data_IF_058544055218
#
_entry.id   IF_058544055218
#
_cell.length_a   1.000
_cell.length_b   1.000
_cell.length_c   1.000
_cell.angle_alpha   90.00
_cell.angle_beta   90.00
_cell.angle_gamma   90.00
#
_symmetry.space_group_name_H-M   'P 1'
#
loop_
_entity.id
_entity.type
_entity.pdbx_description
1 polymer ?
#
# COMPACT_ATOMS: atom_id res chain seq x y z
N UNK A 1 -5.09 49.94 -1.67
CA UNK A 1 -4.95 48.87 -0.13
C UNK A 1 -6.01 49.72 0.98
N UNK A 2 -7.14 48.62 1.55
CA UNK A 2 -7.72 49.18 2.95
C UNK A 2 -6.95 48.96 4.28
N UNK A 3 -7.10 50.46 4.52
CA UNK A 3 -6.45 50.65 6.30
C UNK A 3 -7.40 50.02 6.77
N UNK A 4 -6.42 49.08 8.06
CA UNK A 4 -7.03 48.39 8.55
C UNK A 4 -6.47 46.79 9.03
N UNK A 5 -5.99 46.32 8.33
CA UNK A 5 -5.48 45.09 8.56
C UNK A 5 -3.67 45.32 8.97
N UNK A 6 -3.49 44.87 10.50
CA UNK A 6 -2.30 45.10 11.21
C UNK A 6 -1.42 43.66 10.31
N UNK A 7 0.04 44.25 9.86
CA UNK A 7 0.50 42.99 9.54
C UNK A 7 0.86 41.81 10.79
N UNK A 8 0.13 40.35 10.17
CA UNK A 8 0.30 39.29 10.97
C UNK A 8 2.13 39.51 11.08
N UNK A 9 2.64 39.44 12.90
CA UNK A 9 3.16 38.90 13.46
C UNK A 9 3.24 37.66 12.41
N UNK A 10 4.96 37.60 12.16
CA UNK A 10 5.70 36.58 11.54
C UNK A 10 4.91 34.99 13.26
N UNK A 11 4.45 33.94 12.76
CA UNK A 11 4.42 32.88 14.09
C UNK A 11 5.43 32.27 14.12
N UNK A 12 6.47 32.00 13.37
CA UNK A 12 7.99 31.92 14.02
C UNK A 12 8.98 33.44 14.23
N UNK A 13 9.33 33.03 15.59
CA UNK A 13 10.67 34.76 16.33
C UNK A 13 11.62 33.90 15.23
N UNK A 14 12.51 35.00 15.42
CA UNK A 14 13.85 34.98 15.08
C UNK A 14 14.38 33.09 15.63
N UNK A 15 14.50 32.29 13.89
CA UNK A 15 15.38 31.09 13.78
C UNK A 15 16.80 30.89 14.73
N UNK A 16 17.30 32.19 15.07
CA UNK A 16 18.61 32.21 15.66
C UNK A 16 17.89 31.82 17.17
N UNK A 17 17.24 31.94 17.46
CA UNK A 17 16.68 31.71 19.22
C UNK A 17 16.45 30.34 20.11
N UNK A 18 15.84 29.97 18.47
CA UNK A 18 15.55 27.99 18.37
C UNK A 18 16.69 27.06 18.60
N UNK A 19 17.83 27.66 18.04
CA UNK A 19 19.06 26.76 17.95
C UNK A 19 19.60 27.29 19.05
N UNK A 20 19.70 26.60 20.58
CA UNK A 20 20.71 26.69 21.68
C UNK A 20 21.97 26.81 21.29
N UNK A 21 23.19 27.16 22.28
CA UNK A 21 24.16 27.70 22.09
C UNK A 21 25.13 25.93 21.15
N UNK A 22 24.53 25.46 20.35
CA UNK A 22 24.76 23.92 19.76
C UNK A 22 26.22 24.08 18.95
N UNK A 23 26.86 25.22 18.22
CA UNK A 23 27.35 26.08 17.06
C UNK A 23 28.47 26.84 18.05
N UNK A 24 29.61 26.05 18.21
CA UNK A 24 30.89 27.02 18.45
C UNK A 24 31.29 28.07 17.55
N UNK A 25 31.38 29.14 17.69
CA UNK A 25 31.97 30.80 16.89
C UNK A 25 33.15 30.18 15.66
N UNK A 26 32.92 29.79 14.54
CA UNK A 26 33.64 29.49 13.80
C UNK A 26 33.51 28.41 12.10
N UNK A 27 31.77 28.03 12.45
CA UNK A 27 31.70 27.18 11.12
C UNK A 27 31.17 28.54 10.04
N UNK A 28 31.62 28.33 8.68
CA UNK A 28 31.18 29.15 8.17
C UNK A 28 29.81 28.28 7.33
N UNK A 29 28.94 28.72 7.85
CA UNK A 29 27.39 28.16 7.52
C UNK A 29 27.16 29.06 6.11
N UNK A 30 27.52 28.60 5.11
CA UNK A 30 26.75 29.13 3.62
C UNK A 30 24.98 28.29 3.50
N UNK A 31 23.87 29.09 3.74
CA UNK A 31 22.72 28.51 3.33
C UNK A 31 22.66 27.82 2.79
N UNK A 32 22.05 26.30 2.18
CA UNK A 32 21.83 25.66 1.49
C UNK A 32 21.29 26.73 0.47
N UNK A 33 21.50 26.12 -0.85
CA UNK A 33 20.14 26.69 -1.86
C UNK A 33 18.63 26.43 -1.75
N UNK A 34 17.60 27.13 -1.93
CA UNK A 34 16.54 26.84 -1.40
C UNK A 34 15.47 25.45 -2.05
N UNK A 35 15.92 25.28 -2.80
CA UNK A 35 15.75 23.60 -3.36
C UNK A 35 16.77 22.35 -2.34
N UNK A 36 18.18 22.85 -2.00
CA UNK A 36 18.58 21.99 -1.00
C UNK A 36 18.02 21.95 0.41
N UNK A 37 17.18 23.20 0.69
CA UNK A 37 17.02 23.28 2.59
C UNK A 37 15.54 22.70 1.94
N UNK A 38 14.71 23.13 1.12
CA UNK A 38 13.42 21.93 1.12
C UNK A 38 13.46 20.35 1.22
N UNK A 39 14.82 20.18 0.23
CA UNK A 39 14.91 18.65 0.25
C UNK A 39 15.41 18.07 1.96
N UNK A 40 16.39 18.64 2.38
CA UNK A 40 16.88 18.59 3.40
C UNK A 40 16.08 18.50 5.20
N UNK A 41 15.12 19.47 4.95
CA UNK A 41 14.27 19.51 5.80
C UNK A 41 13.18 18.26 5.80
N UNK A 42 12.33 17.96 4.27
CA UNK A 42 11.81 17.27 4.00
C UNK A 42 12.05 15.18 4.31
N UNK A 43 13.89 15.35 4.39
CA UNK A 43 14.16 14.41 4.79
C UNK A 43 14.47 14.06 6.24
N UNK A 44 14.87 15.35 7.02
CA UNK A 44 15.04 15.08 8.75
C UNK A 44 13.64 15.04 8.90
N UNK A 45 12.29 15.75 8.82
CA UNK A 45 11.41 15.29 9.33
C UNK A 45 10.45 13.86 8.54
N UNK A 46 11.14 13.93 7.91
CA UNK A 46 10.81 12.00 7.35
C UNK A 46 8.96 12.02 6.52
N UNK A 47 8.69 13.54 6.57
CA UNK A 47 7.95 14.30 5.52
C UNK A 47 8.38 13.43 4.00
N UNK A 48 7.49 12.68 3.24
CA UNK A 48 7.33 11.85 2.19
C UNK A 48 6.70 12.37 1.08
N UNK A 49 5.40 13.03 1.54
CA UNK A 49 4.27 13.37 0.47
C UNK A 49 4.39 15.23 0.83
N UNK A 50 3.88 16.39 0.35
CA UNK A 50 3.47 17.46 0.65
C UNK A 50 2.59 17.96 -0.74
N UNK A 51 1.31 18.26 -0.59
CA UNK A 51 0.44 18.68 -1.39
C UNK A 51 0.29 20.17 -1.01
N UNK A 52 0.65 20.90 -2.15
CA UNK A 52 1.00 22.33 -1.74
C UNK A 52 -0.87 22.83 -1.77
N UNK A 53 -0.53 24.78 -1.75
CA UNK A 53 -2.27 25.02 -2.05
C UNK A 53 -2.63 25.21 -3.69
N UNK A 54 -1.49 24.71 -4.32
CA UNK A 54 -1.85 24.36 -5.28
C UNK A 54 -2.54 23.26 -6.02
N UNK A 55 -2.19 22.39 -4.89
CA UNK A 55 -3.28 21.16 -5.39
C UNK A 55 -2.55 20.33 -5.69
N UNK A 56 -0.90 20.17 -5.70
CA UNK A 56 -0.45 19.83 -6.36
C UNK A 56 0.73 18.85 -5.14
N UNK A 57 0.96 17.50 -5.77
CA UNK A 57 1.49 16.40 -4.77
C UNK A 57 2.54 16.55 -5.37
N UNK A 58 3.73 16.71 -4.21
CA UNK A 58 5.38 16.74 -4.59
C UNK A 58 5.83 15.43 -3.75
N UNK A 59 6.30 14.52 -4.28
CA UNK A 59 7.03 13.89 -3.97
C UNK A 59 8.70 13.63 -3.20
N UNK A 60 9.00 13.15 -2.34
CA UNK A 60 10.30 13.06 -1.83
C UNK A 60 10.41 11.85 -0.90
N UNK A 61 9.96 10.76 -1.08
CA UNK A 61 9.99 9.55 -0.73
C UNK A 61 11.09 8.59 -1.27
N UNK A 62 10.95 7.09 -1.19
CA UNK A 62 11.59 6.24 -2.13
C UNK A 62 10.65 6.20 -3.75
N UNK A 63 11.46 5.90 -4.47
CA UNK A 63 10.71 4.99 -5.97
C UNK A 63 11.68 3.90 -6.74
N UNK A 64 11.28 3.86 -7.23
CA UNK A 64 12.03 2.43 -8.05
C UNK A 64 13.70 3.18 -8.07
N UNK A 65 14.41 4.14 -8.51
CA UNK A 65 15.67 4.39 -8.67
C UNK A 65 16.23 4.43 -7.20
N UNK A 66 15.60 4.59 -6.08
CA UNK A 66 16.28 4.88 -4.78
C UNK A 66 16.00 4.18 -3.44
N UNK A 67 16.54 3.99 -2.94
CA UNK A 67 16.46 3.04 -1.86
C UNK A 67 15.00 3.16 -1.19
N UNK A 68 14.78 1.84 -0.54
CA UNK A 68 13.26 2.30 0.00
C UNK A 68 12.95 2.63 1.30
N UNK A 69 12.08 2.98 1.87
CA UNK A 69 12.41 3.65 3.09
C UNK A 69 12.40 2.98 4.19
N UNK A 70 13.32 2.81 5.13
CA UNK A 70 14.06 2.17 5.93
C UNK A 70 12.93 1.35 7.40
N UNK A 71 13.06 0.18 6.34
CA UNK A 71 12.07 -0.56 7.42
C UNK A 71 12.85 -1.55 8.57
N UNK A 72 12.19 -1.73 9.99
CA UNK A 72 10.95 -1.35 9.84
C UNK A 72 10.87 0.11 10.78
N UNK A 73 11.18 1.19 10.63
CA UNK A 73 11.36 2.32 11.53
C UNK A 73 10.07 2.93 11.58
N UNK A 74 9.11 2.70 10.34
CA UNK A 74 7.77 3.60 10.45
C UNK A 74 6.97 2.95 11.44
N UNK A 75 7.19 1.10 11.38
CA UNK A 75 6.22 0.19 12.30
C UNK A 75 6.73 0.49 13.79
N UNK A 76 7.52 0.80 14.07
CA UNK A 76 8.42 1.13 15.92
C UNK A 76 7.43 2.65 16.20
N UNK A 77 7.82 3.44 14.89
CA UNK A 77 7.16 4.87 15.61
C UNK A 77 5.73 5.01 15.74
N UNK A 78 5.33 4.10 15.17
CA UNK A 78 3.68 3.58 15.08
C UNK A 78 2.98 4.44 14.03
N UNK A 79 3.95 4.51 12.80
CA UNK A 79 3.39 5.33 11.47
C UNK A 79 3.01 4.25 10.72
N UNK A 80 2.06 4.86 9.26
CA UNK A 80 1.61 3.93 8.16
C UNK A 80 2.92 3.69 7.53
N UNK A 81 2.72 2.78 6.48
CA UNK A 81 3.29 2.61 5.64
C UNK A 81 3.42 3.89 4.68
N UNK A 82 5.46 4.26 4.83
CA UNK A 82 5.27 5.51 3.48
C UNK A 82 4.55 5.69 1.94
N UNK A 83 3.78 6.33 1.85
CA UNK A 83 2.95 6.74 0.74
C UNK A 83 3.80 6.06 -0.98
N UNK A 84 5.27 6.56 -0.78
CA UNK A 84 5.94 5.91 -1.52
C UNK A 84 6.41 4.65 -1.72
N UNK A 85 6.71 3.67 -0.11
CA UNK A 85 6.55 2.52 -0.37
C UNK A 85 5.38 1.63 -0.43
N UNK A 86 4.62 1.73 -0.47
CA UNK A 86 3.29 1.58 -0.68
C UNK A 86 2.85 1.59 -1.99
N UNK A 87 3.57 2.76 -2.96
CA UNK A 87 3.72 2.69 -4.29
C UNK A 87 3.86 1.83 -5.14
N UNK A 88 5.50 1.45 -4.42
CA UNK A 88 6.22 0.45 -5.00
C UNK A 88 4.94 -0.87 -5.19
N UNK A 89 4.91 -1.22 -3.97
CA UNK A 89 4.18 -2.66 -3.37
C UNK A 89 3.11 -2.18 -5.02
N UNK A 90 2.52 -1.65 -4.67
CA UNK A 90 1.29 -1.12 -5.69
C UNK A 90 2.13 -1.55 -7.26
N UNK A 91 3.07 -1.37 -7.63
CA UNK A 91 3.83 -1.27 -8.94
C UNK A 91 4.45 -2.89 -9.02
N UNK A 92 4.43 -3.48 -8.38
CA UNK A 92 5.25 -5.38 -7.93
C UNK A 92 4.00 -5.90 -8.05
N UNK A 93 2.79 -5.36 -7.26
CA UNK A 93 1.23 -6.36 -7.61
C UNK A 93 0.52 -6.37 -8.99
N UNK A 94 0.76 -4.98 -9.78
CA UNK A 94 0.53 -4.87 -10.70
C UNK A 94 1.32 -5.57 -12.21
N UNK A 95 2.58 -5.00 -11.84
CA UNK A 95 3.07 -6.05 -12.90
C UNK A 95 3.06 -7.29 -12.81
N UNK A 96 2.95 -7.93 -11.51
CA UNK A 96 3.25 -9.57 -11.35
C UNK A 96 1.62 -9.90 -11.97
N UNK A 97 0.59 -9.22 -11.56
CA UNK A 97 -0.75 -9.71 -12.35
C UNK A 97 -0.62 -9.81 -13.83
N UNK A 98 -0.05 -8.73 -14.76
CA UNK A 98 0.20 -8.64 -16.47
C UNK A 98 1.04 -9.80 -16.44
N UNK A 99 2.03 -10.02 -15.94
CA UNK A 99 3.20 -11.32 -15.98
C UNK A 99 2.16 -12.56 -15.87
N UNK A 100 1.51 -12.76 -14.66
CA UNK A 100 0.92 -14.17 -14.89
C UNK A 100 -0.21 -14.15 -15.90
N UNK A 101 -1.00 -13.03 -15.96
CA UNK A 101 -1.54 -13.32 -17.13
C UNK A 101 -1.40 -13.55 -18.42
N UNK A 102 0.03 -12.88 -18.53
CA UNK A 102 0.37 -13.49 -20.14
C UNK A 102 0.81 -14.70 -20.11
N UNK A 103 1.33 -15.63 -19.24
CA UNK A 103 2.25 -16.65 -18.71
C UNK A 103 1.02 -17.94 -18.58
N UNK A 104 -0.48 -17.52 -18.04
CA UNK A 104 -1.04 -18.61 -18.16
C UNK A 104 -0.92 -18.88 -16.09
N UNK A 105 -0.38 -17.87 -15.29
CA UNK A 105 -0.05 -18.74 -13.83
C UNK A 105 -1.54 -18.14 -13.09
N UNK A 106 -2.23 -19.23 -12.92
CA UNK A 106 -3.15 -18.99 -11.93
C UNK A 106 -2.90 -18.72 -10.73
N UNK A 107 -3.29 -17.47 -9.75
CA UNK A 107 -3.20 -16.73 -8.41
C UNK A 107 -4.54 -15.96 -7.82
N UNK A 108 -4.36 -15.47 -6.50
CA UNK A 108 -5.30 -15.30 -5.78
C UNK A 108 -4.64 -14.21 -4.85
N UNK A 109 -5.18 -13.25 -4.66
CA UNK A 109 -4.67 -12.47 -3.49
C UNK A 109 -5.29 -12.95 -2.51
N UNK A 110 -4.67 -12.67 -1.03
CA UNK A 110 -4.78 -13.51 0.28
C UNK A 110 -4.12 -12.23 1.41
N UNK A 111 -4.49 -12.85 2.48
CA UNK A 111 -4.30 -12.11 3.93
C UNK A 111 -4.38 -10.59 4.08
N UNK A 112 -3.26 -9.56 4.24
CA UNK A 112 -3.85 -8.44 4.36
C UNK A 112 -4.37 -7.05 3.16
N UNK A 113 -3.73 -7.63 1.98
CA UNK A 113 -4.23 -7.21 0.66
C UNK A 113 -5.75 -7.40 0.71
N UNK A 114 -5.94 -8.64 0.79
CA UNK A 114 -7.30 -9.18 0.27
C UNK A 114 -8.18 -8.23 1.38
N UNK A 115 -7.96 -8.23 2.54
CA UNK A 115 -8.68 -7.97 3.48
C UNK A 115 -8.79 -6.10 3.05
N UNK A 116 -7.59 -5.02 2.82
CA UNK A 116 -7.61 -4.33 2.62
C UNK A 116 -8.25 -4.05 1.40
N UNK A 117 -8.76 -4.84 0.50
CA UNK A 117 -8.91 -4.33 -0.95
C UNK A 117 -11.00 -4.65 -0.55
N UNK A 118 -11.00 -5.47 0.69
CA UNK A 118 -12.81 -5.90 0.97
C UNK A 118 -12.86 -4.13 1.78
N UNK A 119 -12.01 -3.70 2.38
CA UNK A 119 -12.46 -2.78 3.31
C UNK A 119 -12.09 -1.34 2.91
N UNK A 120 -11.51 -0.93 1.72
CA UNK A 120 -10.81 0.18 1.16
C UNK A 120 -11.13 0.00 -0.09
N UNK A 121 -11.12 -0.64 -0.95
CA UNK A 121 -10.36 -0.97 -2.29
C UNK A 121 -9.14 -0.89 -2.33
N UNK A 122 -8.47 -1.02 -1.36
CA UNK A 122 -7.01 -0.52 -1.45
C UNK A 122 -5.95 -1.61 -0.13
N UNK A 123 -4.94 -1.55 -0.50
CA UNK A 123 -3.59 -2.25 0.51
C UNK A 123 -3.99 -1.51 1.44
N UNK A 124 -3.90 -2.26 2.75
CA UNK A 124 -3.90 -1.65 3.93
C UNK A 124 -2.70 -0.45 4.18
N UNK A 125 -2.86 0.72 4.83
CA UNK A 125 -2.18 1.43 5.02
C UNK A 125 -0.95 1.47 6.19
N UNK A 126 -1.41 0.60 6.94
CA UNK A 126 -0.24 -0.22 7.53
C UNK A 126 0.46 -1.47 7.09
N UNK A 127 -0.04 -2.04 6.19
CA UNK A 127 0.53 -3.04 5.66
C UNK A 127 1.80 -3.30 5.02
N UNK A 128 3.21 -3.97 5.68
CA UNK A 128 4.40 -3.82 4.88
C UNK A 128 4.91 -4.92 3.46
N UNK A 129 3.77 -5.35 3.15
CA UNK A 129 4.22 -6.73 2.10
C UNK A 129 2.42 -6.86 1.82
N UNK A 130 2.95 -7.71 0.52
CA UNK A 130 1.51 -7.96 -0.05
C UNK A 130 2.03 -9.74 -0.27
N UNK A 131 0.80 -10.31 -0.35
CA UNK A 131 0.78 -11.82 -0.42
C UNK A 131 -0.19 -12.43 -1.46
N UNK A 132 0.41 -13.25 -2.49
CA UNK A 132 -0.33 -13.85 -3.68
C UNK A 132 -0.07 -15.52 -3.14
N UNK A 133 -1.29 -16.28 -3.55
CA UNK A 133 -1.36 -17.27 -3.08
C UNK A 133 -1.69 -18.14 -4.87
N UNK A 134 -0.30 -19.13 -5.16
CA UNK A 134 -0.35 -19.47 -6.83
C UNK A 134 -1.07 -20.75 -6.23
N UNK A 135 -1.47 -21.31 -7.44
CA UNK A 135 -1.94 -22.69 -7.86
C UNK A 135 -0.49 -23.26 -8.04
N UNK A 136 -1.16 -24.76 -7.27
CA UNK A 136 -0.05 -25.63 -7.17
C UNK A 136 0.63 -26.32 -8.40
N UNK A 137 -0.01 -26.32 -9.17
CA UNK A 137 0.25 -27.14 -10.74
C UNK A 137 1.11 -25.92 -11.58
N UNK A 138 0.74 -24.82 -11.06
CA UNK A 138 1.05 -23.56 -12.06
C UNK A 138 2.74 -22.96 -11.64
N UNK A 139 2.92 -23.27 -10.15
CA UNK A 139 3.77 -22.83 -9.41
C UNK A 139 5.58 -23.26 -9.80
N UNK A 140 5.46 -24.53 -10.37
CA UNK A 140 7.06 -24.80 -11.31
C UNK A 140 7.24 -23.47 -12.38
N UNK A 141 6.27 -22.74 -13.12
CA UNK A 141 6.29 -21.55 -13.83
C UNK A 141 7.28 -20.47 -12.91
N UNK A 142 7.03 -20.46 -11.79
CA UNK A 142 7.88 -19.14 -11.47
C UNK A 142 9.48 -19.37 -11.19
N UNK A 143 10.01 -20.88 -11.47
CA UNK A 143 11.21 -20.72 -11.75
C UNK A 143 11.82 -20.80 -13.16
N UNK A 144 10.70 -21.42 -14.54
CA UNK A 144 11.08 -21.82 -15.58
C UNK A 144 10.84 -20.58 -16.79
N UNK A 145 9.76 -19.58 -16.19
CA UNK A 145 9.45 -18.41 -16.67
C UNK A 145 9.75 -16.93 -16.10
N UNK A 146 8.38 -17.31 -15.20
CA UNK A 146 8.57 -15.99 -14.60
C UNK A 146 9.85 -14.99 -13.99
N UNK A 147 10.61 -15.89 -13.01
CA UNK A 147 12.14 -15.56 -12.74
C UNK A 147 13.04 -14.88 -13.91
N UNK A 148 12.53 -15.40 -15.32
CA UNK A 148 13.43 -14.94 -16.53
C UNK A 148 12.72 -13.70 -16.65
N UNK A 149 11.51 -13.42 -16.98
CA UNK A 149 10.83 -12.35 -17.65
C UNK A 149 10.66 -11.50 -16.20
N UNK A 150 10.79 -11.33 -15.13
CA UNK A 150 11.05 -10.64 -13.64
C UNK A 150 12.30 -9.91 -13.92
N UNK A 151 13.67 -10.70 -14.34
CA UNK A 151 14.93 -10.40 -13.67
C UNK A 151 15.32 -9.15 -15.57
N UNK A 152 15.01 -9.60 -16.68
CA UNK A 152 14.62 -9.13 -17.87
C UNK A 152 13.83 -7.54 -17.72
N UNK A 153 12.80 -7.47 -17.06
CA UNK A 153 12.44 -6.32 -16.82
C UNK A 153 12.83 -5.54 -15.76
N UNK A 154 13.60 -5.90 -14.75
CA UNK A 154 14.52 -4.92 -13.97
C UNK A 154 14.37 -5.45 -12.43
N UNK A 155 13.57 -6.29 -12.46
CA UNK A 155 12.70 -7.12 -11.00
C UNK A 155 13.98 -8.36 -10.51
N UNK A 156 13.70 -8.81 -9.54
CA UNK A 156 14.66 -10.10 -8.95
C UNK A 156 13.13 -11.29 -8.61
N UNK A 157 13.01 -12.29 -9.22
CA UNK A 157 12.45 -13.14 -8.36
C UNK A 157 13.43 -14.24 -7.77
N UNK A 158 13.24 -14.36 -6.20
CA UNK A 158 14.50 -15.38 -5.55
C UNK A 158 13.06 -16.24 -4.93
N UNK A 159 13.86 -17.61 -4.82
CA UNK A 159 13.06 -18.63 -4.15
C UNK A 159 13.51 -18.50 -2.75
N UNK A 160 12.45 -18.52 -1.85
CA UNK A 160 12.75 -18.72 -0.24
C UNK A 160 13.10 -20.04 -0.09
N UNK A 161 14.22 -19.89 1.17
CA UNK A 161 14.53 -21.07 1.15
C UNK A 161 13.71 -22.63 1.88
N UNK A 162 12.62 -21.88 2.18
CA UNK A 162 10.84 -23.46 2.27
C UNK A 162 10.56 -23.65 1.25
N UNK A 163 10.90 -23.22 0.16
CA UNK A 163 10.65 -23.99 -1.22
C UNK A 163 9.03 -24.06 -1.90
N UNK A 164 8.32 -23.23 -0.72
CA UNK A 164 7.40 -23.01 -0.85
C UNK A 164 6.31 -21.40 -0.96
N UNK A 165 7.36 -20.69 -1.27
CA UNK A 165 7.41 -19.32 -1.11
C UNK A 165 8.46 -18.78 -2.18
N UNK A 166 7.87 -17.85 -3.49
CA UNK A 166 9.06 -16.84 -4.01
C UNK A 166 8.69 -15.41 -3.45
N UNK A 167 10.14 -14.46 -3.38
CA UNK A 167 9.94 -13.14 -3.03
C UNK A 167 10.32 -12.48 -4.77
N UNK A 168 9.37 -11.70 -4.74
CA UNK A 168 9.46 -10.46 -6.02
C UNK A 168 10.12 -9.32 -5.16
N UNK A 169 11.33 -8.89 -6.04
CA UNK A 169 12.16 -7.74 -5.37
C UNK A 169 11.79 -6.93 -6.22
N UNK A 170 11.71 -5.51 -5.80
CA UNK A 170 11.62 -4.32 -6.64
C UNK A 170 12.94 -4.35 -7.65
N UNK A 171 13.99 -4.35 -6.96
CA UNK A 171 15.28 -4.22 -7.90
C UNK A 171 16.49 -4.81 -7.30
N UNK A 172 17.63 -4.29 -7.37
CA UNK A 172 18.87 -3.85 -6.50
C UNK A 172 19.06 -2.98 -5.87
N UNK A 173 18.42 -1.71 -5.46
CA UNK A 173 18.61 -0.77 -4.55
C UNK A 173 17.69 -0.35 -3.92
N UNK A 174 16.32 -0.93 -4.28
CA UNK A 174 15.19 -0.89 -3.57
C UNK A 174 14.62 -2.16 -3.39
N UNK A 175 14.63 -2.55 -2.12
CA UNK A 175 14.26 -3.62 -1.45
C UNK A 175 12.95 -3.94 -1.00
N UNK A 176 12.25 -3.33 -1.41
CA UNK A 176 10.79 -3.64 -1.28
C UNK A 176 10.50 -4.80 -1.93
N UNK A 177 9.51 -5.78 -0.97
CA UNK A 177 8.96 -7.28 -2.28
C UNK A 177 7.65 -7.40 -1.65
N UNK A 178 6.88 -8.29 -2.51
CA UNK A 178 5.90 -8.87 -2.36
C UNK A 178 5.78 -10.60 -2.34
N UNK A 179 5.28 -11.43 -1.69
CA UNK A 179 5.12 -12.65 -1.54
C UNK A 179 4.39 -13.61 -1.82
N UNK A 180 5.26 -14.51 -3.04
CA UNK A 180 4.10 -15.40 -3.53
C UNK A 180 4.16 -17.11 -3.44
N UNK A 181 3.14 -16.80 -2.69
CA UNK A 181 3.12 -18.16 -1.69
C UNK A 181 2.76 -19.61 -2.18
N UNK A 182 3.04 -20.62 -2.26
CA UNK A 182 2.61 -22.32 -2.85
C UNK A 182 0.93 -22.29 -2.14
N UNK A 183 0.36 -22.26 -2.52
CA UNK A 183 -1.31 -22.89 -1.95
C UNK A 183 -1.18 -24.57 -2.21
N UNK A 184 -1.38 -25.11 -1.22
CA UNK A 184 -2.00 -27.14 -1.10
C UNK A 184 -2.94 -26.83 -1.45
N UNK A 185 -3.79 -26.03 -0.77
CA UNK A 185 -4.96 -26.62 -0.66
C UNK A 185 -6.02 -26.00 -2.34
N UNK A 186 -6.99 -27.47 -2.93
CA UNK A 186 -7.05 -27.13 -3.71
C UNK A 186 -8.16 -26.17 -3.85
N UNK A 187 -8.17 -25.08 -4.50
CA UNK A 187 -9.59 -24.13 -5.33
C UNK A 187 -9.42 -24.31 -6.57
N UNK A 188 -10.85 -24.11 -7.11
CA UNK A 188 -10.84 -24.25 -8.43
C UNK A 188 -10.82 -23.02 -9.32
N UNK A 189 -9.82 -23.15 -10.02
CA UNK A 189 -9.52 -21.57 -10.36
C UNK A 189 -10.24 -21.07 -11.65
N UNK A 190 -11.49 -21.67 -11.99
CA UNK A 190 -12.52 -21.19 -12.60
C UNK A 190 -13.33 -20.36 -11.96
N UNK A 191 -13.47 -20.54 -10.88
CA UNK A 191 -14.69 -20.34 -9.73
C UNK A 191 -13.44 -18.79 -8.76
N UNK A 192 -13.68 -18.17 -9.61
CA UNK A 192 -12.18 -16.83 -8.35
C UNK A 192 -13.55 -15.62 -8.75
N UNK A 193 -13.67 -14.61 -7.48
CA UNK A 193 -14.08 -13.81 -7.76
C UNK A 193 -12.93 -12.46 -7.82
N UNK A 194 -13.38 -11.47 -8.37
CA UNK A 194 -12.81 -10.36 -8.58
C UNK A 194 -12.76 -9.31 -7.42
N UNK A 195 -11.59 -8.82 -6.52
CA UNK A 195 -11.62 -7.74 -5.40
C UNK A 195 -11.06 -6.38 -6.39
N UNK A 196 -11.34 -5.36 -5.80
CA UNK A 196 -10.74 -4.13 -6.77
C UNK A 196 -9.24 -3.74 -4.91
N UNK A 197 -8.59 -3.33 -6.05
CA UNK A 197 -7.36 -2.65 -5.15
C UNK A 197 -6.98 -2.07 -6.24
N UNK A 198 -6.93 -0.57 -5.75
CA UNK A 198 -6.38 0.97 -5.96
C UNK A 198 -6.80 0.53 -8.20
N UNK A 199 -8.62 0.09 -8.10
CA UNK A 199 -9.25 0.56 -9.33
C UNK A 199 -9.03 -0.71 -10.16
N UNK A 200 -7.52 -1.56 -10.06
CA UNK A 200 -7.86 -2.85 -10.91
C UNK A 200 -8.30 -4.07 -10.08
N UNK A 201 -8.52 -4.67 -10.73
CA UNK A 201 -9.55 -6.40 -10.25
C UNK A 201 -8.18 -7.37 -10.31
N UNK A 202 -8.50 -7.88 -9.36
CA UNK A 202 -7.63 -8.88 -9.00
C UNK A 202 -8.40 -10.49 -8.75
N UNK A 203 -7.92 -11.89 -8.79
CA UNK A 203 -8.57 -12.54 -8.28
C UNK A 203 -8.67 -13.31 -6.65
N UNK A 204 -10.18 -13.36 -6.41
CA UNK A 204 -9.80 -13.68 -5.18
C UNK A 204 -10.50 -15.25 -4.85
N UNK A 205 -10.10 -15.85 -3.84
CA UNK A 205 -11.42 -17.39 -3.83
C UNK A 205 -12.89 -16.71 -3.68
N UNK A 206 -13.67 -17.60 -4.08
CA UNK A 206 -15.31 -17.03 -3.94
C UNK A 206 -15.42 -16.83 -2.66
N UNK A 207 -14.99 -18.01 -1.59
CA UNK A 207 -15.02 -17.90 -0.45
C UNK A 207 -14.24 -16.80 0.35
N UNK A 208 -13.77 -15.75 -0.24
CA UNK A 208 -12.65 -15.24 0.34
C UNK A 208 -13.09 -14.25 1.62
N UNK A 209 -14.59 -13.86 1.63
CA UNK A 209 -15.13 -13.19 2.79
C UNK A 209 -15.07 -13.98 4.27
N UNK A 210 -15.80 -15.61 3.84
CA UNK A 210 -15.81 -16.35 4.86
C UNK A 210 -14.20 -16.61 5.26
N UNK A 211 -13.08 -17.02 4.79
CA UNK A 211 -11.62 -17.00 5.02
C UNK A 211 -11.25 -15.97 5.95
N UNK A 212 -11.56 -14.84 5.68
CA UNK A 212 -11.06 -13.47 6.30
C UNK A 212 -12.17 -13.26 7.74
N UNK A 213 -13.09 -13.59 7.12
CA UNK A 213 -13.94 -13.83 8.91
C UNK A 213 -13.66 -14.94 9.87
N UNK A 214 -13.22 -16.06 9.91
CA UNK A 214 -12.44 -17.17 10.15
C UNK A 214 -10.77 -16.82 11.05
N UNK A 215 -10.34 -16.24 10.54
CA UNK A 215 -8.77 -15.89 10.57
C UNK A 215 -8.75 -14.57 11.49
N UNK A 216 -9.62 -13.65 11.06
CA UNK A 216 -9.54 -12.00 11.60
C UNK A 216 -10.92 -11.72 12.37
N UNK A 217 -11.57 -12.72 12.68
CA UNK A 217 -13.38 -12.40 13.13
C UNK A 217 -14.04 -11.64 12.78
N UNK A 218 -15.19 -12.02 12.92
CA UNK A 218 -16.64 -11.32 12.45
C UNK A 218 -16.55 -9.80 13.00
N UNK A 219 -16.00 -9.36 13.51
CA UNK A 219 -16.01 -8.16 13.97
C UNK A 219 -15.22 -7.28 13.47
N UNK A 220 -14.27 -7.54 12.46
CA UNK A 220 -13.79 -6.75 11.74
C UNK A 220 -14.42 -6.73 10.12
N UNK A 221 -16.00 -7.23 9.92
CA UNK A 221 -16.35 -6.91 8.52
C UNK A 221 -17.80 -6.26 9.65
N UNK A 222 -17.67 -6.02 10.65
CA UNK A 222 -19.17 -5.59 11.61
C UNK A 222 -19.47 -4.10 11.29
N UNK A 223 -18.10 -3.27 11.13
CA UNK A 223 -18.20 -2.33 10.54
C UNK A 223 -18.91 -1.63 8.78
N UNK A 224 -18.85 -2.68 8.34
CA UNK A 224 -19.72 -2.97 6.89
C UNK A 224 -21.06 -2.98 7.58
N UNK A 225 -22.32 -3.42 8.65
CA UNK A 225 -22.96 -4.05 9.04
C UNK A 225 -23.61 -2.73 9.95
N UNK A 226 -23.04 -2.51 10.99
CA UNK A 226 -23.09 -1.45 11.96
C UNK A 226 -24.65 -0.40 11.42
N UNK A 227 -25.62 -0.47 11.50
CA UNK A 227 -27.00 0.06 12.23
C UNK A 227 -28.00 -0.87 12.81
N UNK A 228 -27.61 -1.69 13.21
CA UNK A 228 -29.00 -2.55 13.58
C UNK A 228 -28.31 -3.39 15.11
N UNK A 229 -29.16 -3.01 16.05
CA UNK A 229 -28.53 -3.92 17.45
C UNK A 229 -28.80 -4.84 17.79
N UNK A 230 -27.98 -5.70 18.17
CA UNK A 230 -27.90 -7.00 18.46
C UNK A 230 -28.83 -7.89 18.44
N UNK A 231 -30.01 -7.77 18.99
CA UNK A 231 -31.70 -8.47 18.91
C UNK A 231 -32.55 -8.54 17.47
N UNK A 232 -32.20 -7.67 16.86
CA UNK A 232 -32.92 -7.31 15.08
C UNK A 232 -32.36 -7.95 14.02
N UNK A 233 -31.33 -8.66 14.30
CA UNK A 233 -30.73 -9.42 13.30
C UNK A 233 -31.39 -10.92 12.62
N UNK A 234 -32.08 -11.21 13.51
CA UNK A 234 -32.77 -12.64 13.07
C UNK A 234 -33.93 -12.56 12.32
N UNK A 235 -34.04 -11.04 11.82
CA UNK A 235 -35.10 -10.73 11.27
C UNK A 235 -35.47 -10.45 9.62
N UNK A 236 -34.03 -9.60 9.85
CA UNK A 236 -34.23 -8.48 8.18
C UNK A 236 -32.79 -9.31 7.43
N UNK A 237 -32.45 -9.85 6.10
CA UNK A 237 -31.50 -9.58 5.47
C UNK A 237 -31.11 -8.31 5.11
N UNK A 238 -29.46 -8.07 5.29
CA UNK A 238 -28.91 -6.93 5.46
C UNK A 238 -28.73 -5.93 4.61
N UNK A 239 -29.25 -4.85 4.61
CA UNK A 239 -28.83 -3.89 3.49
C UNK A 239 -29.09 -2.68 4.25
N UNK A 240 -27.60 -2.24 3.23
CA UNK A 240 -26.93 -0.93 3.85
C UNK A 240 -27.93 0.41 3.59
N UNK A 241 -27.92 1.18 4.46
CA UNK A 241 -29.45 2.08 4.57
C UNK A 241 -28.89 3.67 4.13
N UNK A 242 -27.70 3.76 3.81
CA UNK A 242 -27.28 4.97 3.51
C UNK A 242 -26.72 5.41 1.92
N UNK A 243 -27.16 5.94 1.20
CA UNK A 243 -27.21 5.64 -0.47
C UNK A 243 -25.78 6.57 -0.89
N UNK A 244 -24.89 6.81 0.03
CA UNK A 244 -24.28 7.91 -0.57
C UNK A 244 -22.30 7.08 0.63
N UNK A 245 -22.45 6.12 0.73
CA UNK A 245 -21.13 5.47 1.36
C UNK A 245 -20.49 4.68 0.33
N UNK A 246 -19.37 4.92 -0.27
CA UNK A 246 -18.40 4.42 -0.83
C UNK A 246 -18.16 2.73 -0.98
N UNK A 247 -18.52 2.42 0.19
CA UNK A 247 -18.12 1.26 0.68
C UNK A 247 -19.74 -0.40 0.76
N UNK A 248 -20.47 0.74 0.53
CA UNK A 248 -21.92 -0.33 0.37
C UNK A 248 -21.89 -0.99 -1.48
N UNK A 249 -21.17 -1.20 -1.83
CA UNK A 249 -20.73 -1.53 -3.21
C UNK A 249 -21.57 -2.97 -3.64
N UNK A 250 -23.01 -2.98 -4.00
CA UNK A 250 -23.32 -3.68 -4.82
C UNK A 250 -24.03 -3.26 -5.63
N UNK A 251 -24.22 -3.61 -6.92
CA UNK A 251 -24.22 -2.71 -8.40
C UNK A 251 -23.77 -2.16 -8.96
N UNK A 252 -23.44 -2.24 -10.26
CA UNK A 252 -22.82 -1.39 -11.54
C UNK A 252 -22.92 -0.26 -11.52
N UNK A 253 -22.34 0.94 -11.23
CA UNK A 253 -22.09 2.26 -11.46
C UNK A 253 -21.51 2.67 -12.69
N UNK A 254 -22.02 1.54 -13.90
CA UNK A 254 -21.78 2.44 -15.18
C UNK A 254 -22.87 2.71 -15.78
N UNK A 255 -22.86 4.09 -15.82
CA UNK A 255 -23.73 4.94 -16.89
C UNK A 255 -23.93 4.18 -18.38
N UNK A 256 -25.18 4.00 -18.35
CA UNK A 256 -25.40 3.60 -20.52
C UNK A 256 -25.73 5.13 -20.71
#
# INVERSE_FOLDING_TARGET
>A
PASGVSPAEPWFGDERSALGPVLGAGANIQPLRPGNQAKLFMEVTQLRDFTGPDGITRHFGCNLGVTNCPVPSWVYRGWAVPPCCKETMRHLLFYIDEVFREVGVRYIVTDGVLLGSYKYGSMLDWDADVDLHIHNEDFHLLEEVVQHRAKRDGHFLRKHSNNASWLLQANDHNYLLIELNLRKEHWDPDRVWQVPINGKLFPAMEEAHLNLSSWYGLSFFRHRLRHVPEWEEESRPMYCATPYHFNCVDESQVPG
#
